data_IF_151408329679
#
_entry.id   IF_151408329679
#
_cell.length_a   1.000
_cell.length_b   1.000
_cell.length_c   1.000
_cell.angle_alpha   90.00
_cell.angle_beta   90.00
_cell.angle_gamma   90.00
#
_symmetry.space_group_name_H-M   'P 1'
#
loop_
_entity.id
_entity.type
_entity.pdbx_description
1 polymer ?
#
# COMPACT_ATOMS: atom_id res chain seq x y z
N UNK A 1 18.71 -10.33 -17.27
CA UNK A 1 17.07 -10.55 -16.81
C UNK A 1 17.20 -9.74 -15.71
N UNK A 2 17.90 -10.11 -14.72
CA UNK A 2 17.30 -9.33 -13.61
C UNK A 2 17.66 -7.91 -13.57
N UNK A 3 18.13 -7.34 -14.16
CA UNK A 3 17.76 -5.79 -14.42
C UNK A 3 16.19 -5.22 -15.12
N UNK A 4 15.10 -6.34 -15.70
CA UNK A 4 14.32 -5.95 -16.46
C UNK A 4 12.97 -6.46 -15.19
N UNK A 5 13.40 -6.67 -13.90
CA UNK A 5 13.12 -7.46 -12.88
C UNK A 5 13.19 -6.26 -12.17
N UNK A 6 14.15 -5.85 -11.75
CA UNK A 6 14.29 -4.45 -10.86
C UNK A 6 13.51 -3.18 -11.87
N UNK A 7 13.85 -3.06 -12.63
CA UNK A 7 13.07 -1.97 -13.87
C UNK A 7 11.73 -2.32 -13.06
N UNK A 8 11.35 -3.34 -13.39
CA UNK A 8 9.75 -3.16 -13.44
C UNK A 8 9.38 -3.37 -11.85
N UNK A 9 10.07 -3.56 -10.85
CA UNK A 9 9.95 -3.63 -9.26
C UNK A 9 10.06 -1.69 -9.00
N UNK A 10 10.77 -1.27 -9.70
CA UNK A 10 11.04 0.33 -10.03
C UNK A 10 9.76 1.11 -10.35
N UNK A 11 9.23 0.29 -11.61
CA UNK A 11 8.38 1.00 -12.50
C UNK A 11 6.78 0.91 -11.70
N UNK A 12 6.60 -0.39 -11.12
CA UNK A 12 5.42 -0.42 -10.33
C UNK A 12 5.67 -0.20 -9.09
N UNK A 13 6.19 0.23 -8.28
CA UNK A 13 6.56 0.87 -7.47
C UNK A 13 6.13 2.63 -7.27
N UNK A 14 6.89 3.22 -8.35
CA UNK A 14 6.36 4.21 -8.93
C UNK A 14 5.04 4.87 -9.33
N UNK A 15 4.58 3.81 -10.16
CA UNK A 15 3.15 4.16 -10.27
C UNK A 15 2.05 3.66 -8.90
N UNK A 16 2.85 2.91 -8.18
CA UNK A 16 1.80 2.75 -6.94
C UNK A 16 1.81 4.07 -5.88
N UNK A 17 3.32 4.81 -5.49
CA UNK A 17 2.85 5.81 -5.24
C UNK A 17 2.07 7.16 -5.96
N UNK A 18 2.45 7.06 -6.90
CA UNK A 18 1.78 7.84 -7.31
C UNK A 18 0.06 7.64 -7.71
N UNK A 19 -0.47 6.38 -7.08
CA UNK A 19 -1.91 5.88 -7.04
C UNK A 19 -2.48 6.46 -5.51
N UNK A 20 -1.39 6.35 -4.47
CA UNK A 20 -1.18 6.80 -3.39
C UNK A 20 -1.15 8.03 -2.81
N UNK A 21 -0.50 8.90 -3.84
CA UNK A 21 -0.21 10.53 -3.72
C UNK A 21 -1.20 10.97 -4.49
N UNK A 22 -2.45 10.41 -5.29
CA UNK A 22 -3.50 10.97 -5.57
C UNK A 22 -4.60 10.58 -4.90
N UNK A 23 -4.78 9.47 -3.73
CA UNK A 23 -5.78 9.08 -2.82
C UNK A 23 -5.83 10.44 -2.02
N UNK A 24 -4.02 10.98 -1.21
CA UNK A 24 -4.19 11.82 -0.26
C UNK A 24 -4.59 12.85 -0.61
N UNK A 25 -3.96 13.45 -2.12
CA UNK A 25 -3.68 14.72 -2.31
C UNK A 25 -5.33 15.22 -2.63
N UNK A 26 -5.54 14.33 -4.07
CA UNK A 26 -6.68 14.90 -4.79
C UNK A 26 -8.17 14.16 -3.87
N UNK A 27 -8.49 13.43 -3.34
CA UNK A 27 -9.38 12.80 -2.27
C UNK A 27 -9.35 13.02 -0.71
N UNK A 28 -8.49 13.05 -0.13
CA UNK A 28 -8.36 13.69 1.00
C UNK A 28 -8.35 14.55 1.71
N UNK A 29 -6.99 14.99 1.06
CA UNK A 29 -6.91 16.76 1.61
C UNK A 29 -8.51 17.86 0.92
N UNK A 30 -8.83 17.45 -0.36
CA UNK A 30 -10.14 18.04 -1.43
C UNK A 30 -11.42 18.22 -0.67
N UNK A 31 -11.42 16.41 0.16
CA UNK A 31 -12.58 16.59 1.12
C UNK A 31 -12.10 17.43 2.49
N UNK A 32 -10.97 17.82 2.98
CA UNK A 32 -10.83 18.52 4.04
C UNK A 32 -11.35 19.95 3.87
N UNK A 33 -10.58 20.22 2.67
CA UNK A 33 -11.04 21.98 2.20
C UNK A 33 -12.07 22.39 2.12
N UNK A 34 -13.24 21.80 1.18
CA UNK A 34 -14.60 21.49 1.30
C UNK A 34 -15.46 21.48 2.47
N UNK A 35 -15.27 22.69 3.08
CA UNK A 35 -16.31 22.69 4.63
C UNK A 35 -17.32 22.23 4.00
N UNK A 36 -18.70 22.57 3.09
CA UNK A 36 -19.80 21.92 2.88
C UNK A 36 -19.83 20.40 2.10
N UNK A 37 -19.06 19.81 2.40
CA UNK A 37 -19.20 18.15 2.25
C UNK A 37 -18.77 17.56 3.78
N UNK A 38 -20.08 16.99 4.43
CA UNK A 38 -20.50 17.21 5.29
C UNK A 38 -19.76 15.24 6.09
N UNK A 39 -18.76 15.27 5.73
CA UNK A 39 -17.68 14.04 6.03
C UNK A 39 -17.02 14.68 7.62
N UNK A 40 -17.36 14.20 8.46
CA UNK A 40 -16.59 14.48 9.71
C UNK A 40 -15.41 13.84 9.97
N UNK A 41 -14.39 14.13 10.59
CA UNK A 41 -12.91 13.62 10.67
C UNK A 41 -12.69 12.24 11.34
N UNK A 42 -14.08 11.90 12.09
CA UNK A 42 -14.28 10.17 12.39
C UNK A 42 -14.60 9.59 11.24
N UNK A 43 -15.70 10.16 10.25
CA UNK A 43 -15.65 9.53 8.77
C UNK A 43 -14.49 9.24 7.88
N UNK A 44 -14.20 10.40 8.00
CA UNK A 44 -12.87 10.48 7.14
C UNK A 44 -11.40 9.52 7.51
N UNK A 45 -11.27 9.60 9.19
CA UNK A 45 -10.53 8.73 9.77
C UNK A 45 -10.82 7.43 9.16
N UNK A 46 -12.13 6.76 9.33
CA UNK A 46 -12.57 5.17 8.90
C UNK A 46 -12.32 5.05 7.34
N UNK A 47 -13.06 5.93 6.15
CA UNK A 47 -12.92 5.84 4.93
C UNK A 47 -11.24 5.53 4.79
N UNK A 48 -10.03 6.76 5.49
CA UNK A 48 -9.23 5.98 4.56
C UNK A 48 -7.99 5.96 5.63
N UNK A 49 -8.18 5.37 6.42
CA UNK A 49 -7.34 4.68 7.56
C UNK A 49 -6.39 5.63 7.75
N UNK A 50 -5.27 5.00 8.21
CA UNK A 50 -3.62 5.13 7.69
C UNK A 50 -3.43 5.62 6.52
N UNK A 51 -3.67 5.98 5.61
CA UNK A 51 -3.33 5.78 3.75
C UNK A 51 -1.97 6.63 3.67
N UNK A 52 -2.12 7.90 4.89
CA UNK A 52 -1.13 8.81 4.59
C UNK A 52 0.02 8.39 5.21
N UNK A 53 0.20 7.66 6.18
CA UNK A 53 1.47 6.78 6.54
C UNK A 53 1.87 5.91 5.84
N UNK A 54 1.11 5.25 4.95
CA UNK A 54 1.39 4.70 3.79
C UNK A 54 2.40 5.12 2.47
N UNK A 55 1.30 6.18 2.29
CA UNK A 55 2.23 6.90 1.23
C UNK A 55 3.26 7.61 1.55
N UNK A 56 3.82 8.24 2.93
CA UNK A 56 5.10 8.65 3.24
C UNK A 56 6.13 7.48 3.28
N UNK A 57 5.47 6.33 4.05
CA UNK A 57 6.21 5.15 3.95
C UNK A 57 7.17 4.51 2.56
N UNK A 58 6.01 4.50 1.59
CA UNK A 58 6.04 4.48 0.75
C UNK A 58 6.94 5.14 -0.80
N UNK A 59 6.30 6.38 -0.48
CA UNK A 59 7.46 7.37 -0.82
C UNK A 59 8.67 7.03 -0.19
N UNK A 60 9.51 7.40 0.88
CA UNK A 60 10.74 7.01 1.10
C UNK A 60 11.20 5.98 0.72
N UNK A 61 10.89 4.58 0.71
CA UNK A 61 10.53 3.19 0.01
C UNK A 61 11.20 3.48 -1.42
N UNK A 62 10.66 4.23 -2.09
CA UNK A 62 10.78 4.39 -3.46
C UNK A 62 12.12 5.18 -3.60
N UNK A 63 12.02 6.52 -2.81
CA UNK A 63 13.64 6.99 -3.02
C UNK A 63 14.64 6.19 -2.71
N UNK A 64 15.02 5.47 -1.72
CA UNK A 64 15.92 4.45 -1.41
C UNK A 64 15.77 3.76 -2.96
N UNK A 65 15.23 2.73 -2.77
CA UNK A 65 14.86 1.68 -4.40
C UNK A 65 15.77 2.69 -5.55
N UNK A 66 15.10 4.04 -5.83
CA UNK A 66 15.62 4.85 -6.87
C UNK A 66 17.19 5.00 -6.66
N UNK A 67 17.82 4.73 -4.99
CA UNK A 67 19.35 5.14 -4.87
C UNK A 67 20.10 3.96 -4.97
N UNK A 68 19.67 2.75 -5.16
CA UNK A 68 20.27 1.77 -4.92
C UNK A 68 20.62 1.43 -6.97
N UNK A 69 20.28 2.38 -7.49
CA UNK A 69 21.17 2.17 -9.14
C UNK A 69 21.22 1.14 -9.51
N UNK A 70 20.33 0.31 -9.11
CA UNK A 70 19.33 -1.04 -10.07
C UNK A 70 20.09 -1.79 -9.83
N UNK A 71 20.64 -1.95 -8.42
CA UNK A 71 21.97 -3.19 -7.83
C UNK A 71 20.28 -4.11 -7.33
N UNK A 72 20.22 -5.14 -7.57
CA UNK A 72 19.36 -6.27 -7.13
C UNK A 72 19.66 -6.34 -5.56
N UNK A 73 21.01 -6.34 -5.00
CA UNK A 73 21.31 -6.82 -3.47
C UNK A 73 21.32 -5.61 -2.74
N UNK A 74 21.25 -4.55 -3.56
CA UNK A 74 21.06 -3.15 -2.65
C UNK A 74 19.39 -3.42 -2.91
N UNK A 75 18.66 -3.08 -3.46
CA UNK A 75 17.16 -3.25 -3.81
C UNK A 75 16.59 -4.09 -2.41
N UNK A 76 17.14 -4.99 -2.07
CA UNK A 76 17.05 -6.38 -1.35
C UNK A 76 17.23 -5.59 -0.03
N UNK A 77 18.21 -5.49 0.03
CA UNK A 77 19.07 -4.66 1.54
C UNK A 77 17.64 -3.45 1.87
N UNK A 78 17.23 -2.75 1.13
CA UNK A 78 16.47 -1.85 1.53
C UNK A 78 15.03 -2.18 1.89
N UNK A 79 14.84 -3.78 1.81
CA UNK A 79 13.57 -4.03 2.11
C UNK A 79 13.51 -4.99 3.70
N UNK A 80 15.03 -5.42 3.89
CA UNK A 80 15.57 -5.81 5.25
C UNK A 80 15.32 -4.50 6.02
N UNK A 81 16.38 -3.42 6.01
CA UNK A 81 16.59 -2.11 6.31
C UNK A 81 15.02 -2.06 7.15
N UNK A 82 14.10 -1.78 6.14
CA UNK A 82 12.55 -0.89 6.68
C UNK A 82 11.43 -2.07 7.08
N UNK A 83 12.65 -3.42 7.28
CA UNK A 83 11.22 -4.37 7.83
C UNK A 83 10.45 -4.09 8.85
N UNK A 84 11.22 -3.38 9.74
CA UNK A 84 9.71 -2.99 11.21
C UNK A 84 9.05 -2.12 11.37
N UNK A 85 9.13 -1.27 9.64
CA UNK A 85 8.22 -0.13 9.23
C UNK A 85 7.20 -0.65 8.63
N UNK A 86 7.26 -1.93 7.67
CA UNK A 86 6.31 -2.41 7.14
C UNK A 86 4.90 -3.15 8.29
N UNK A 87 5.27 -2.29 9.62
CA UNK A 87 3.82 -2.57 10.46
C UNK A 87 2.69 -1.76 10.51
N UNK A 88 3.04 -0.61 9.92
CA UNK A 88 1.49 0.10 9.39
C UNK A 88 0.57 -0.19 8.08
N UNK A 89 1.41 -1.60 7.86
CA UNK A 89 0.21 -2.21 6.61
C UNK A 89 -0.52 -3.16 7.36
N UNK A 90 0.25 -3.37 8.76
CA UNK A 90 -1.22 -4.39 9.98
C UNK A 90 -2.15 -3.52 10.17
N UNK A 91 -1.79 -2.33 10.57
CA UNK A 91 -3.02 -1.20 10.80
C UNK A 91 -3.70 -0.81 9.41
N UNK A 92 -3.59 -1.11 8.39
CA UNK A 92 -4.04 -0.43 7.26
C UNK A 92 -5.14 -1.57 7.11
N UNK A 93 -4.62 -3.10 6.52
CA UNK A 93 -5.40 -4.61 6.39
C UNK A 93 -5.93 -4.59 7.39
N UNK A 94 -5.86 -4.14 8.95
CA UNK A 94 -7.01 -4.55 10.23
C UNK A 94 -7.87 -3.58 9.56
N UNK A 95 -7.78 -2.45 9.57
CA UNK A 95 -8.96 -1.59 9.17
C UNK A 95 -9.56 -1.36 8.10
N UNK A 96 -9.03 -1.99 6.76
CA UNK A 96 -9.74 -2.09 5.50
C UNK A 96 -10.89 -2.33 5.43
N UNK A 97 -11.87 -3.40 5.84
CA UNK A 97 -12.90 -3.57 6.19
C UNK A 97 -13.81 -2.49 6.67
N UNK A 98 -13.21 -1.76 7.71
CA UNK A 98 -14.04 -0.19 7.93
C UNK A 98 -14.28 1.04 7.22
N UNK A 99 -12.89 0.78 6.44
CA UNK A 99 -12.76 1.86 5.30
C UNK A 99 -13.51 1.44 4.31
N UNK A 100 -14.16 0.28 3.66
CA UNK A 100 -14.93 -0.37 2.40
C UNK A 100 -16.30 0.04 3.79
N UNK A 101 -16.68 -0.18 4.64
CA UNK A 101 -18.07 0.24 5.23
C UNK A 101 -18.51 1.28 4.96
N UNK A 102 -17.50 2.27 5.49
CA UNK A 102 -17.56 3.70 5.46
C UNK A 102 -17.66 4.53 4.25
N UNK A 103 -16.96 3.72 2.99
CA UNK A 103 -17.36 4.16 1.56
C UNK A 103 -18.37 3.78 1.54
N UNK A 104 -18.97 2.66 1.07
CA UNK A 104 -20.25 2.03 1.16
C UNK A 104 -21.34 3.12 1.33
N UNK A 105 -21.42 3.52 2.92
CA UNK A 105 -22.13 4.57 3.39
C UNK A 105 -22.08 5.85 2.76
N UNK A 106 -20.87 6.20 2.69
CA UNK A 106 -20.91 7.71 1.26
C UNK A 106 -21.81 7.44 0.62
N UNK A 107 -21.20 6.57 -0.29
CA UNK A 107 -22.07 6.44 -1.65
C UNK A 107 -23.46 5.98 -1.42
N UNK A 108 -24.20 5.79 -0.17
CA UNK A 108 -25.36 6.33 0.02
C UNK A 108 -26.09 7.87 -0.18
N UNK A 109 -25.25 8.73 0.20
CA UNK A 109 -24.94 9.82 0.15
C UNK A 109 -25.19 10.58 -1.00
N UNK A 110 -26.08 11.38 -1.26
CA UNK A 110 -26.11 11.38 -2.82
C UNK A 110 -25.14 12.71 -3.27
N UNK A 111 -24.25 13.19 -2.18
CA UNK A 111 -24.07 14.55 -2.14
C UNK A 111 -22.24 14.08 -2.27
N UNK A 112 -22.02 13.07 -1.44
CA UNK A 112 -20.48 12.58 -1.38
C UNK A 112 -20.63 11.33 -2.92
N UNK A 113 -21.35 10.76 -2.66
CA UNK A 113 -21.46 9.97 -4.45
C UNK A 113 -21.35 10.92 -5.87
N UNK A 114 -21.86 11.72 -5.48
CA UNK A 114 -21.55 12.91 -6.83
C UNK A 114 -20.38 13.62 -6.74
N UNK A 115 -19.63 13.62 -5.36
CA UNK A 115 -18.11 14.13 -5.26
C UNK A 115 -17.78 13.63 -5.73
N UNK A 116 -17.33 11.99 -5.30
CA UNK A 116 -16.06 11.04 -5.45
C UNK A 116 -16.39 10.84 -7.09
N UNK A 117 -17.35 10.98 -7.70
CA UNK A 117 -17.14 10.48 -9.34
C UNK A 117 -16.84 11.60 -9.94
N UNK A 118 -17.47 12.80 -9.65
CA UNK A 118 -16.61 13.72 -10.40
C UNK A 118 -15.14 14.15 -10.06
N UNK A 119 -14.86 13.65 -8.61
CA UNK A 119 -13.05 13.61 -8.64
C UNK A 119 -12.88 12.73 -9.23
N UNK A 120 -13.05 11.23 -9.36
CA UNK A 120 -12.93 10.22 -10.48
C UNK A 120 -12.74 10.62 -11.93
N UNK A 121 -13.88 11.23 -12.71
CA UNK A 121 -13.84 12.02 -13.44
C UNK A 121 -12.51 12.76 -13.93
N UNK A 122 -12.26 13.78 -12.98
CA UNK A 122 -11.08 15.01 -13.12
C UNK A 122 -10.17 14.44 -13.11
N UNK A 123 -10.00 13.34 -12.54
CA UNK A 123 -8.53 12.29 -12.05
C UNK A 123 -8.06 11.70 -13.25
N UNK A 124 -9.29 11.59 -14.24
CA UNK A 124 -9.37 10.21 -15.29
C UNK A 124 -8.77 9.19 -14.84
N UNK A 125 -9.30 9.19 -13.26
CA UNK A 125 -9.47 7.12 -12.87
C UNK A 125 -10.00 6.01 -13.50
N UNK A 126 -9.37 5.23 -13.99
CA UNK A 126 -10.29 4.09 -14.75
C UNK A 126 -10.77 2.97 -13.78
N UNK A 127 -10.43 3.07 -12.35
CA UNK A 127 -11.28 2.57 -11.37
C UNK A 127 -11.91 3.11 -9.99
N UNK A 128 -12.73 3.14 -9.29
CA UNK A 128 -13.21 3.49 -8.31
C UNK A 128 -12.58 3.49 -7.11
N UNK A 129 -12.75 4.77 -6.41
CA UNK A 129 -11.27 5.21 -5.55
C UNK A 129 -11.43 3.40 -4.40
N UNK A 130 -12.71 2.72 -3.95
CA UNK A 130 -12.71 1.48 -3.18
C UNK A 130 -11.52 0.20 -3.86
N UNK A 131 -11.26 0.64 -5.44
CA UNK A 131 -10.34 -0.62 -5.84
C UNK A 131 -9.01 0.42 -5.87
N UNK A 132 -8.70 1.95 -5.30
CA UNK A 132 -7.46 2.08 -5.15
C UNK A 132 -6.95 2.14 -3.75
N UNK A 133 -8.00 2.22 -2.76
CA UNK A 133 -7.99 1.75 -1.35
C UNK A 133 -7.48 0.30 -1.00
N UNK A 134 -7.86 -0.69 -2.19
CA UNK A 134 -7.45 -2.34 -1.67
C UNK A 134 -6.10 -1.81 -2.20
N UNK A 135 -5.51 -1.21 -2.97
CA UNK A 135 -3.67 -1.83 -3.51
C UNK A 135 -2.93 -1.64 -2.45
N UNK A 136 -2.78 -0.96 -1.22
CA UNK A 136 -1.82 -1.02 -0.37
C UNK A 136 -2.17 -2.64 -0.39
N UNK A 137 -3.47 -3.20 0.53
CA UNK A 137 -3.63 -4.57 0.98
C UNK A 137 -3.01 -5.40 -0.45
N UNK A 138 -3.15 -5.59 -1.62
CA UNK A 138 -2.20 -6.37 -2.20
C UNK A 138 -0.91 -6.17 -2.79
N UNK A 139 -0.31 -4.57 -2.47
CA UNK A 139 0.93 -4.11 -2.72
C UNK A 139 2.01 -5.12 -2.08
N UNK A 140 1.26 -5.29 0.05
CA UNK A 140 1.93 -6.16 0.21
C UNK A 140 2.38 -7.40 0.11
N UNK A 141 1.54 -7.90 -0.11
CA UNK A 141 1.24 -9.21 -0.71
C UNK A 141 2.21 -9.87 -2.04
N UNK A 142 2.84 -8.83 -2.28
CA UNK A 142 3.74 -9.14 -3.56
C UNK A 142 5.31 -8.56 -3.88
N UNK A 143 5.75 -7.84 -2.54
CA UNK A 143 7.11 -7.49 -2.62
C UNK A 143 7.77 -8.82 -2.30
N UNK A 144 7.36 -10.00 -1.49
CA UNK A 144 8.36 -11.08 -1.53
C UNK A 144 7.99 -11.58 -3.02
N UNK A 145 7.00 -12.05 -4.09
CA UNK A 145 7.13 -12.61 -4.96
C UNK A 145 7.97 -11.74 -5.88
N UNK A 146 8.40 -10.15 -5.85
CA UNK A 146 8.85 -9.49 -6.19
C UNK A 146 10.62 -9.74 -6.15
N UNK A 147 10.59 -10.23 -4.65
CA UNK A 147 12.42 -10.53 -4.23
C UNK A 147 12.54 -12.12 -4.65
N UNK A 148 11.65 -12.85 -4.86
CA UNK A 148 11.84 -13.98 -5.47
C UNK A 148 12.16 -14.48 -6.94
N UNK A 149 11.21 -13.25 -7.93
CA UNK A 149 12.04 -13.06 -9.21
C UNK A 149 13.37 -12.76 -9.24
N UNK A 150 13.48 -11.63 -8.51
CA UNK A 150 15.58 -11.04 -8.28
C UNK A 150 16.06 -12.32 -7.86
N UNK A 151 15.98 -13.26 -6.89
CA UNK A 151 16.70 -14.57 -6.60
C UNK A 151 16.67 -15.38 -8.11
N UNK A 152 15.53 -15.74 -8.51
CA UNK A 152 15.49 -16.48 -9.89
C UNK A 152 16.76 -16.72 -10.95
N UNK A 153 16.70 -15.11 -10.77
CA UNK A 153 17.35 -14.51 -12.37
C UNK A 153 18.72 -13.98 -12.02
N UNK A 154 19.28 -13.81 -10.29
CA UNK A 154 20.64 -13.37 -9.90
C UNK A 154 21.13 -15.05 -9.55
N UNK A 155 22.59 -14.67 -9.77
CA UNK A 155 23.66 -15.43 -9.73
C UNK A 155 24.16 -16.01 -8.45
N UNK A 156 23.74 -17.15 -7.87
CA UNK A 156 23.96 -17.39 -6.48
C UNK A 156 25.36 -17.39 -5.93
N UNK A 157 26.44 -17.40 -6.70
CA UNK A 157 27.73 -16.99 -6.85
C UNK A 157 27.88 -15.31 -6.40
N UNK A 158 27.05 -14.52 -6.87
CA UNK A 158 26.95 -12.85 -6.22
C UNK A 158 26.93 -12.49 -4.92
N UNK A 159 28.00 -11.64 -4.85
CA UNK A 159 28.04 -11.27 -3.38
C UNK A 159 26.72 -10.50 -2.63
N UNK A 160 26.40 -10.79 -1.50
CA UNK A 160 24.83 -10.59 -1.44
C UNK A 160 23.76 -10.98 -1.40
N UNK A 161 24.22 -12.26 -1.71
CA UNK A 161 22.99 -13.30 -2.52
C UNK A 161 22.26 -13.49 -1.40
N UNK A 162 22.64 -14.13 0.07
CA UNK A 162 22.30 -13.89 1.12
C UNK A 162 21.02 -12.96 1.66
N UNK A 163 21.39 -11.50 1.58
CA UNK A 163 20.23 -10.08 1.87
C UNK A 163 19.41 -10.40 0.69
N UNK A 164 19.35 -10.92 -0.26
CA UNK A 164 18.33 -11.31 -1.14
C UNK A 164 17.30 -12.84 -0.69
N UNK A 165 17.88 -13.35 0.12
CA UNK A 165 16.87 -14.75 0.74
C UNK A 165 16.59 -14.02 1.84
N UNK A 166 17.23 -13.49 2.89
CA UNK A 166 16.91 -12.59 3.95
C UNK A 166 15.84 -11.55 3.78
N UNK A 167 15.27 -11.09 2.52
CA UNK A 167 14.93 -10.42 2.31
C UNK A 167 13.70 -10.43 2.10
N UNK A 168 13.56 -11.89 0.83
CA UNK A 168 12.32 -12.90 0.72
C UNK A 168 11.68 -13.16 2.00
N UNK A 169 12.59 -13.65 3.00
CA UNK A 169 12.08 -14.50 4.20
C UNK A 169 11.25 -12.93 4.81
N UNK A 170 12.06 -11.98 5.38
CA UNK A 170 11.43 -11.03 6.07
C UNK A 170 10.11 -10.58 5.03
N UNK A 171 9.93 -10.21 3.96
CA UNK A 171 8.48 -9.84 2.91
C UNK A 171 7.26 -11.10 3.71
N UNK A 172 8.04 -12.11 3.54
CA UNK A 172 7.29 -13.26 3.83
C UNK A 172 6.57 -13.51 5.47
N UNK A 173 7.30 -13.16 5.97
CA UNK A 173 7.04 -13.11 7.90
C UNK A 173 6.17 -12.08 7.79
N UNK A 174 6.18 -10.91 7.27
CA UNK A 174 4.99 -9.64 7.06
C UNK A 174 4.05 -9.79 6.33
N UNK A 175 4.09 -10.62 5.62
CA UNK A 175 2.62 -10.66 4.82
C UNK A 175 2.04 -11.90 5.85
N UNK A 176 2.64 -12.99 6.10
CA UNK A 176 2.21 -13.83 7.60
C UNK A 176 1.39 -13.04 8.55
N UNK A 177 2.53 -12.31 9.21
CA UNK A 177 2.03 -11.69 10.43
C UNK A 177 0.40 -10.70 9.98
N UNK A 178 0.25 -10.16 8.49
CA UNK A 178 -0.78 -9.06 8.75
C UNK A 178 -1.92 -10.30 8.25
N UNK A 179 -1.85 -11.47 7.66
CA UNK A 179 -2.90 -12.39 7.59
C UNK A 179 -3.48 -12.98 8.84
N UNK A 180 -2.33 -13.15 9.77
CA UNK A 180 -2.76 -13.35 11.16
C UNK A 180 -3.66 -11.97 11.71
N UNK A 181 -2.82 -11.50 11.84
CA UNK A 181 -3.74 -10.03 12.37
C UNK A 181 -4.72 -9.72 11.97
N UNK A 182 -5.14 -9.99 10.70
CA UNK A 182 -6.62 -9.95 10.34
C UNK A 182 -7.08 -11.01 10.43
N UNK A 183 -6.95 -12.02 10.63
CA UNK A 183 -7.91 -13.37 11.06
C UNK A 183 -7.98 -13.04 13.00
N UNK A 184 -7.06 -12.82 13.28
CA UNK A 184 -7.59 -12.63 15.01
C UNK A 184 -8.46 -11.06 15.46
N UNK A 185 -8.67 -10.09 14.41
CA UNK A 185 -9.03 -9.54 14.60
C UNK A 185 -10.70 -9.32 13.94
N UNK A 186 -10.74 -10.28 12.69
CA UNK A 186 -12.05 -10.88 12.61
C UNK A 186 -13.07 -11.65 13.42
N UNK A 187 -11.72 -12.58 14.08
CA UNK A 187 -12.44 -13.27 15.47
C UNK A 187 -12.77 -12.32 16.44
N UNK A 188 -11.76 -11.85 17.12
CA UNK A 188 -12.27 -10.74 18.22
C UNK A 188 -13.34 -9.79 17.87
N UNK A 189 -13.82 -9.66 16.90
CA UNK A 189 -15.32 -8.60 16.40
C UNK A 189 -16.34 -9.86 16.50
N UNK A 190 -16.26 -11.17 15.56
CA UNK A 190 -17.46 -12.26 15.75
C UNK A 190 -18.05 -12.47 17.28
N UNK A 191 -16.63 -12.27 18.31
CA UNK A 191 -17.08 -12.55 19.74
C UNK A 191 -17.88 -11.36 20.71
N UNK A 192 -18.11 -10.35 20.22
CA UNK A 192 -18.74 -8.94 20.87
C UNK A 192 -20.14 -9.08 20.11
N UNK A 193 -20.66 -9.78 19.69
CA UNK A 193 -21.80 -9.87 18.47
C UNK A 193 -22.49 -11.23 19.29
#
# INVERSE_FOLDING_TARGET
>A
YVDRVVQEILETERMYVQDLKSIVKDYLDCITDQTKLSLGTEERSALFGNIQDIYRFNSELLQDLENCENDPVAIADCFVSKSEDFHIYTQYCTNYPRSVAALTECMRNKALAKFFRERQEALQHSLPLGSYLLKPVQRILKYHLLLHEIENHLDKDTEGYDVVLDAIDTMQRVAWHINDMKRKHEHAIRLQV
#
